data_IF_111982901826
#
_entry.id   IF_111982901826
#
_cell.length_a   1.000
_cell.length_b   1.000
_cell.length_c   1.000
_cell.angle_alpha   90.00
_cell.angle_beta   90.00
_cell.angle_gamma   90.00
#
_symmetry.space_group_name_H-M   'P 1'
#
loop_
_entity.id
_entity.type
_entity.pdbx_description
1 polymer ?
#
# COMPACT_ATOMS: atom_id res chain seq x y z
N UNK A 1 0.88 -25.08 70.29
CA UNK A 1 -0.81 -24.16 70.23
C UNK A 1 -0.14 -23.49 68.80
N UNK A 2 0.13 -23.57 67.42
CA UNK A 2 -1.12 -23.74 67.08
C UNK A 2 -1.86 -22.77 66.69
N UNK A 3 -1.72 -22.07 65.50
CA UNK A 3 -2.62 -21.44 64.47
C UNK A 3 -2.40 -21.32 63.43
N UNK A 4 -3.25 -21.95 62.11
CA UNK A 4 -2.91 -22.10 61.11
C UNK A 4 -3.60 -20.78 60.54
N UNK A 5 -3.67 -20.55 59.53
CA UNK A 5 -4.24 -19.80 58.16
C UNK A 5 -4.26 -20.77 56.98
N UNK A 6 -5.80 -20.80 57.02
CA UNK A 6 -6.30 -21.50 55.59
C UNK A 6 -6.75 -20.13 54.66
N UNK A 7 -6.39 -20.78 52.96
CA UNK A 7 -6.65 -20.45 51.77
C UNK A 7 -7.79 -19.63 52.35
N UNK A 8 -8.06 -18.29 50.58
CA UNK A 8 -9.09 -18.25 50.02
C UNK A 8 -8.36 -17.80 48.83
N UNK A 9 -8.99 -18.17 48.20
CA UNK A 9 -8.65 -18.19 46.40
C UNK A 9 -9.82 -17.11 46.07
N UNK A 10 -9.19 -15.96 45.01
CA UNK A 10 -10.09 -15.66 44.43
C UNK A 10 -9.42 -15.48 42.66
N UNK A 11 -9.84 -16.42 42.29
CA UNK A 11 -10.18 -16.11 40.65
C UNK A 11 -11.19 -15.46 40.33
N UNK A 12 -10.57 -14.62 39.56
CA UNK A 12 -11.45 -13.62 38.82
C UNK A 12 -11.73 -14.01 37.16
N UNK A 13 -13.23 -14.34 37.19
CA UNK A 13 -13.39 -14.72 35.80
C UNK A 13 -13.64 -13.60 34.84
N UNK A 14 -12.90 -14.13 33.54
CA UNK A 14 -12.69 -13.06 32.84
C UNK A 14 -13.79 -14.14 31.47
N UNK A 15 -14.80 -13.74 31.14
CA UNK A 15 -15.98 -14.31 29.91
C UNK A 15 -16.09 -13.48 29.08
N UNK A 16 -15.51 -13.84 27.56
CA UNK A 16 -15.96 -13.67 26.48
C UNK A 16 -15.23 -12.36 25.83
N UNK A 17 -15.05 -12.62 24.40
CA UNK A 17 -15.53 -12.37 22.99
C UNK A 17 -14.28 -12.42 22.65
N UNK A 18 -14.31 -13.16 21.20
CA UNK A 18 -15.38 -13.59 20.29
C UNK A 18 -14.49 -14.31 18.52
N UNK A 19 -13.58 -14.87 18.90
CA UNK A 19 -12.76 -15.50 17.82
C UNK A 19 -13.78 -16.24 16.88
N UNK A 20 -14.41 -15.12 15.58
CA UNK A 20 -14.95 -16.01 15.20
C UNK A 20 -14.47 -17.15 13.73
N UNK A 21 -14.26 -18.52 13.57
CA UNK A 21 -13.46 -19.38 12.97
C UNK A 21 -14.46 -18.68 11.27
N UNK A 22 -13.38 -18.47 10.51
CA UNK A 22 -14.01 -18.63 9.51
C UNK A 22 -13.71 -19.98 8.66
N UNK A 23 -15.05 -20.48 8.57
CA UNK A 23 -15.04 -22.04 7.75
C UNK A 23 -14.77 -22.39 6.60
N UNK A 24 -13.77 -22.73 5.98
CA UNK A 24 -13.14 -22.48 5.03
C UNK A 24 -14.08 -24.23 4.37
N UNK A 25 -15.55 -23.59 3.31
CA UNK A 25 -16.29 -24.39 2.41
C UNK A 25 -15.72 -24.72 1.30
N UNK A 26 -15.26 -25.75 1.17
CA UNK A 26 -14.81 -26.66 -0.12
C UNK A 26 -16.11 -26.93 -1.13
N UNK A 27 -16.43 -26.44 -2.22
CA UNK A 27 -17.28 -26.53 -3.34
C UNK A 27 -16.69 -26.50 -4.37
N UNK A 28 -16.56 -27.88 -4.98
CA UNK A 28 -15.95 -28.18 -6.82
C UNK A 28 -17.20 -28.08 -7.07
N UNK A 29 -17.42 -27.61 -8.23
CA UNK A 29 -18.28 -27.08 -9.79
C UNK A 29 -16.87 -27.41 -10.96
N UNK A 30 -17.19 -28.69 -11.63
CA UNK A 30 -16.81 -28.61 -13.29
C UNK A 30 -17.82 -28.01 -13.80
N UNK A 31 -17.55 -27.45 -15.25
CA UNK A 31 -18.46 -27.19 -15.76
C UNK A 31 -17.95 -28.31 -17.18
N UNK A 32 -19.18 -29.01 -16.80
CA UNK A 32 -19.45 -29.95 -17.91
C UNK A 32 -19.35 -29.41 -18.97
N UNK A 33 -19.10 -29.20 -20.47
CA UNK A 33 -19.25 -28.74 -21.98
C UNK A 33 -18.69 -29.67 -22.74
N UNK A 34 -19.63 -30.48 -23.25
CA UNK A 34 -19.85 -31.13 -24.55
C UNK A 34 -20.13 -30.00 -25.70
N UNK A 35 -19.04 -29.63 -26.18
CA UNK A 35 -19.11 -29.35 -27.65
C UNK A 35 -18.61 -29.68 -28.88
N UNK A 36 -19.51 -30.42 -29.60
CA UNK A 36 -18.94 -31.41 -30.42
C UNK A 36 -18.53 -30.29 -31.68
N UNK A 37 -17.10 -30.77 -32.42
CA UNK A 37 -17.06 -30.10 -33.25
C UNK A 37 -17.09 -30.86 -34.76
N UNK A 38 -18.04 -30.80 -35.46
CA UNK A 38 -17.33 -31.33 -36.60
C UNK A 38 -16.27 -31.63 -37.22
N UNK A 39 -15.90 -32.28 -37.74
CA UNK A 39 -14.57 -32.36 -38.39
C UNK A 39 -15.06 -32.39 -40.12
N UNK A 40 -15.08 -31.24 -40.65
CA UNK A 40 -15.55 -30.98 -42.40
C UNK A 40 -14.28 -32.11 -42.50
N UNK A 41 -14.53 -33.29 -43.20
CA UNK A 41 -13.37 -33.86 -43.89
C UNK A 41 -13.42 -33.56 -45.38
N UNK A 42 -13.48 -32.36 -45.64
CA UNK A 42 -14.16 -31.75 -47.26
C UNK A 42 -12.67 -31.25 -47.56
N UNK A 43 -11.58 -31.39 -47.68
CA UNK A 43 -10.10 -31.14 -48.72
C UNK A 43 -9.54 -32.02 -49.07
N UNK A 44 -9.54 -33.71 -49.10
CA UNK A 44 -8.52 -34.80 -48.71
C UNK A 44 -9.70 -35.48 -50.53
N UNK A 45 -10.24 -35.08 -51.66
CA UNK A 45 -10.49 -35.45 -52.65
C UNK A 45 -10.68 -34.53 -54.29
N UNK A 46 -8.99 -34.15 -54.19
CA UNK A 46 -8.88 -33.27 -55.73
C UNK A 46 -7.60 -34.30 -56.10
N UNK A 47 -7.51 -34.44 -57.13
CA UNK A 47 -5.94 -35.76 -57.72
C UNK A 47 -6.42 -36.76 -57.76
N UNK A 48 -7.32 -37.29 -58.19
CA UNK A 48 -7.53 -38.63 -59.27
C UNK A 48 -7.36 -38.42 -60.88
N UNK A 49 -6.38 -39.09 -60.78
CA UNK A 49 -6.19 -39.10 -62.30
C UNK A 49 -7.07 -39.46 -62.79
N UNK A 50 -7.89 -39.27 -63.98
CA UNK A 50 -8.77 -39.85 -64.85
C UNK A 50 -8.07 -40.52 -65.49
N UNK A 51 -8.28 -42.07 -65.80
CA UNK A 51 -7.33 -42.96 -66.46
C UNK A 51 -8.12 -42.46 -68.01
N UNK A 52 -7.26 -42.01 -68.28
CA UNK A 52 -7.48 -42.86 -70.32
C UNK A 52 -7.16 -43.63 -70.49
N UNK A 53 -7.94 -44.85 -70.92
CA UNK A 53 -7.87 -45.90 -71.36
C UNK A 53 -6.64 -45.52 -72.58
N UNK A 54 -5.16 -45.56 -72.79
CA UNK A 54 -4.75 -45.57 -73.50
C UNK A 54 -4.76 -47.06 -73.94
N UNK A 55 -5.28 -46.89 -75.30
CA UNK A 55 -5.70 -48.02 -76.19
C UNK A 55 -4.29 -48.70 -76.23
N UNK A 56 -3.48 -49.57 -76.41
CA UNK A 56 -2.67 -50.44 -76.67
C UNK A 56 -1.85 -50.27 -77.91
N UNK A 57 -0.67 -49.90 -77.89
CA UNK A 57 0.33 -50.15 -78.54
C UNK A 57 1.09 -51.34 -78.04
N UNK A 58 0.47 -52.18 -79.22
CA UNK A 58 1.54 -53.46 -78.91
C UNK A 58 2.62 -53.13 -79.97
N UNK A 59 3.54 -53.19 -78.63
CA UNK A 59 4.85 -53.16 -79.05
C UNK A 59 5.55 -54.90 -79.81
N UNK A 60 5.75 -54.84 -80.63
CA UNK A 60 6.62 -56.01 -81.22
C UNK A 60 8.13 -56.04 -80.90
N UNK A 61 7.81 -56.87 -79.80
CA UNK A 61 9.14 -57.52 -79.36
C UNK A 61 8.78 -59.33 -79.32
N UNK A 62 9.87 -59.77 -79.63
CA UNK A 62 10.15 -60.89 -79.92
C UNK A 62 9.61 -62.35 -78.62
N UNK A 63 8.50 -62.93 -78.60
CA UNK A 63 8.27 -63.78 -77.54
C UNK A 63 9.03 -64.24 -77.24
N UNK A 64 10.77 -64.78 -76.84
CA UNK A 64 11.76 -65.65 -76.43
C UNK A 64 12.06 -64.67 -75.00
N UNK A 65 11.57 -64.27 -73.87
CA UNK A 65 12.53 -64.18 -72.55
C UNK A 65 11.30 -64.74 -71.17
N UNK A 66 12.45 -65.55 -70.85
CA UNK A 66 11.99 -66.72 -70.03
C UNK A 66 10.89 -66.25 -69.04
N UNK A 67 10.09 -67.19 -68.54
CA UNK A 67 9.14 -66.46 -67.39
C UNK A 67 9.63 -66.32 -66.17
N UNK A 68 10.84 -66.70 -65.88
CA UNK A 68 12.29 -66.12 -64.67
C UNK A 68 12.25 -64.30 -65.09
N UNK A 69 12.50 -63.65 -65.84
CA UNK A 69 12.62 -62.42 -66.14
C UNK A 69 11.32 -61.31 -66.18
N UNK A 70 10.03 -61.77 -66.27
CA UNK A 70 9.02 -61.39 -65.90
C UNK A 70 8.30 -61.28 -64.61
N UNK A 71 9.19 -62.65 -63.52
CA UNK A 71 8.65 -62.60 -62.26
C UNK A 71 9.19 -61.60 -61.80
N UNK A 72 11.04 -61.68 -61.90
CA UNK A 72 11.77 -61.09 -61.36
C UNK A 72 11.48 -59.34 -62.05
N UNK A 73 10.88 -58.65 -62.96
CA UNK A 73 10.02 -57.53 -62.89
C UNK A 73 9.25 -57.16 -62.48
N UNK A 74 8.65 -58.06 -61.98
CA UNK A 74 7.23 -58.30 -61.09
C UNK A 74 7.53 -57.86 -59.53
N UNK A 75 8.81 -58.98 -58.82
CA UNK A 75 9.00 -58.75 -57.97
C UNK A 75 9.69 -57.16 -57.73
N UNK A 76 10.49 -56.36 -58.75
CA UNK A 76 11.14 -55.24 -58.73
C UNK A 76 10.50 -54.00 -58.51
N UNK A 77 8.92 -54.40 -59.31
CA UNK A 77 7.89 -53.88 -59.31
C UNK A 77 7.14 -53.53 -57.76
N UNK A 78 7.35 -54.14 -57.28
CA UNK A 78 6.48 -54.91 -55.59
C UNK A 78 7.13 -53.96 -54.79
N UNK A 79 8.77 -54.57 -55.08
CA UNK A 79 9.44 -54.00 -54.47
C UNK A 79 9.76 -52.26 -53.96
N UNK A 80 10.15 -51.67 -55.23
CA UNK A 80 9.68 -50.27 -56.07
C UNK A 80 8.35 -49.48 -54.93
N UNK A 81 6.97 -50.36 -55.26
CA UNK A 81 5.79 -49.66 -54.77
C UNK A 81 6.11 -49.67 -53.16
N UNK A 82 6.52 -50.95 -52.22
CA UNK A 82 7.13 -51.15 -50.86
C UNK A 82 7.82 -49.92 -50.52
N UNK A 83 9.17 -49.85 -50.77
CA UNK A 83 10.03 -48.55 -50.66
C UNK A 83 9.31 -47.23 -50.57
N UNK A 84 8.31 -46.90 -52.12
CA UNK A 84 7.53 -45.38 -52.11
C UNK A 84 6.04 -45.72 -51.07
N UNK A 85 5.87 -46.90 -50.65
CA UNK A 85 4.54 -46.69 -49.41
C UNK A 85 5.64 -46.24 -47.80
N UNK A 86 6.63 -47.04 -47.85
CA UNK A 86 7.81 -47.26 -46.62
C UNK A 86 7.78 -45.13 -47.02
N UNK A 87 8.42 -44.85 -47.76
CA UNK A 87 9.33 -43.17 -47.87
C UNK A 87 7.52 -42.37 -47.35
N UNK A 88 6.28 -42.63 -48.07
CA UNK A 88 5.25 -42.13 -47.48
C UNK A 88 4.54 -42.46 -46.09
N UNK A 89 4.86 -43.51 -45.90
CA UNK A 89 4.33 -43.07 -44.54
C UNK A 89 5.45 -42.89 -43.48
N UNK A 90 6.60 -42.61 -43.09
CA UNK A 90 7.83 -41.79 -43.02
C UNK A 90 7.60 -40.45 -42.83
N UNK A 91 6.77 -40.04 -43.97
CA UNK A 91 6.71 -39.19 -44.28
C UNK A 91 5.69 -38.33 -43.66
N UNK A 92 5.00 -38.88 -43.69
CA UNK A 92 3.31 -38.72 -42.88
C UNK A 92 3.48 -38.63 -41.58
N UNK A 93 4.45 -40.00 -41.05
CA UNK A 93 4.86 -39.94 -39.31
C UNK A 93 5.30 -38.51 -38.70
N UNK A 94 6.79 -38.16 -39.48
CA UNK A 94 7.29 -37.36 -39.39
C UNK A 94 6.37 -35.66 -39.51
N UNK A 95 5.96 -35.37 -40.42
CA UNK A 95 4.92 -34.39 -40.23
C UNK A 95 3.88 -34.52 -38.95
N UNK A 96 3.22 -35.52 -39.09
CA UNK A 96 2.38 -35.75 -37.50
C UNK A 96 3.41 -35.13 -36.64
N UNK A 97 4.38 -35.68 -36.29
CA UNK A 97 5.43 -35.26 -35.04
C UNK A 97 5.91 -34.04 -35.15
N UNK A 98 6.19 -33.23 -36.27
CA UNK A 98 6.32 -31.86 -36.23
C UNK A 98 4.71 -30.99 -35.73
N UNK A 99 3.94 -31.25 -36.41
CA UNK A 99 3.01 -31.08 -35.33
C UNK A 99 2.24 -30.57 -34.49
N UNK A 100 2.46 -32.25 -33.78
CA UNK A 100 2.20 -32.26 -32.05
C UNK A 100 3.58 -31.38 -31.60
N UNK A 101 4.81 -31.70 -32.36
CA UNK A 101 6.29 -30.89 -31.41
C UNK A 101 5.07 -29.07 -31.77
N UNK A 102 4.98 -28.18 -32.91
CA UNK A 102 4.39 -27.65 -32.59
C UNK A 102 3.37 -26.99 -31.58
N UNK A 103 2.21 -27.69 -31.57
CA UNK A 103 1.26 -27.54 -30.84
C UNK A 103 1.56 -27.71 -29.21
N UNK A 104 2.75 -28.74 -28.75
CA UNK A 104 2.96 -28.59 -27.21
C UNK A 104 4.07 -27.11 -27.11
N UNK A 105 4.65 -27.08 -28.06
CA UNK A 105 5.42 -25.72 -27.87
C UNK A 105 4.07 -24.67 -27.83
N UNK A 106 3.49 -24.56 -28.68
CA UNK A 106 2.52 -23.24 -28.84
C UNK A 106 2.04 -22.85 -26.67
N UNK A 107 1.40 -24.55 -26.66
CA UNK A 107 0.86 -24.97 -25.57
C UNK A 107 1.38 -24.23 -24.01
N UNK A 108 2.74 -24.69 -24.22
CA UNK A 108 3.52 -24.45 -23.27
C UNK A 108 4.37 -22.87 -23.63
N UNK A 109 4.35 -21.90 -24.26
CA UNK A 109 4.48 -20.60 -24.83
C UNK A 109 2.84 -19.98 -23.99
N UNK A 110 1.86 -20.35 -24.53
CA UNK A 110 0.95 -19.61 -24.13
C UNK A 110 0.37 -19.94 -22.34
N UNK A 111 1.55 -21.24 -21.72
CA UNK A 111 1.29 -21.43 -20.38
C UNK A 111 2.13 -20.77 -19.56
N UNK A 112 3.28 -20.33 -20.08
CA UNK A 112 4.43 -19.55 -19.72
C UNK A 112 4.11 -18.13 -19.38
N UNK A 113 3.28 -17.49 -21.00
CA UNK A 113 2.95 -16.37 -20.61
C UNK A 113 1.75 -15.97 -19.51
N UNK A 114 0.92 -16.79 -19.35
CA UNK A 114 -0.19 -16.76 -18.33
C UNK A 114 0.14 -16.86 -17.23
N UNK A 115 1.39 -17.66 -17.08
CA UNK A 115 2.23 -17.34 -15.48
C UNK A 115 2.96 -15.98 -15.60
N UNK A 116 3.13 -15.52 -16.24
CA UNK A 116 4.22 -14.25 -16.36
C UNK A 116 3.29 -13.05 -16.19
N UNK A 117 1.68 -13.09 -16.75
CA UNK A 117 1.05 -12.29 -16.27
C UNK A 117 0.34 -12.45 -14.85
N UNK A 118 0.13 -13.58 -14.66
CA UNK A 118 -0.17 -13.94 -13.15
C UNK A 118 0.45 -13.50 -12.25
N UNK A 119 2.21 -13.48 -12.21
CA UNK A 119 3.01 -12.87 -11.36
C UNK A 119 3.16 -11.70 -11.58
N UNK A 120 2.90 -10.70 -12.56
CA UNK A 120 2.93 -9.36 -12.51
C UNK A 120 1.83 -8.70 -11.88
N UNK A 121 0.62 -9.61 -12.09
CA UNK A 121 -0.73 -9.17 -11.34
C UNK A 121 -0.27 -9.06 -9.87
N UNK A 122 -0.40 -10.24 -9.26
CA UNK A 122 0.18 -10.85 -8.23
C UNK A 122 1.56 -9.45 -7.74
N UNK A 123 2.57 -9.36 -8.22
CA UNK A 123 3.31 -8.17 -8.01
C UNK A 123 2.98 -6.78 -7.64
N UNK A 124 1.89 -6.16 -8.77
CA UNK A 124 1.42 -5.06 -8.67
C UNK A 124 0.35 -4.75 -7.74
N UNK A 125 -0.12 -6.06 -7.07
CA UNK A 125 -1.29 -6.10 -5.84
C UNK A 125 -0.52 -5.65 -4.53
N UNK A 126 0.58 -6.85 -4.38
CA UNK A 126 1.60 -6.64 -3.60
C UNK A 126 2.21 -5.21 -3.13
N UNK A 127 2.54 -4.60 -4.15
CA UNK A 127 3.19 -3.37 -4.55
C UNK A 127 2.18 -2.16 -3.58
N UNK A 128 0.88 -2.29 -4.17
CA UNK A 128 0.00 -1.92 -3.38
C UNK A 128 -0.38 -1.48 -2.08
N UNK A 129 -0.43 -2.89 -1.58
CA UNK A 129 -0.44 -3.30 -0.08
C UNK A 129 0.89 -2.83 0.71
N UNK A 130 2.22 -3.02 -0.23
CA UNK A 130 3.30 -2.09 0.70
C UNK A 130 2.94 -0.76 0.61
N UNK A 131 2.39 -0.06 -0.18
CA UNK A 131 2.17 1.13 0.09
C UNK A 131 1.44 1.66 1.16
N UNK A 132 0.10 0.60 1.08
CA UNK A 132 -0.93 1.25 2.07
C UNK A 132 0.14 0.67 3.98
N UNK A 133 1.15 -0.04 3.72
CA UNK A 133 1.49 -0.49 5.12
C UNK A 133 2.31 0.71 5.16
N UNK A 134 3.10 1.21 4.49
CA UNK A 134 4.03 2.60 4.77
C UNK A 134 3.53 3.40 5.04
N UNK A 135 2.41 4.00 4.60
CA UNK A 135 1.55 4.90 5.18
C UNK A 135 0.82 4.62 6.71
N UNK A 136 0.19 3.49 6.79
CA UNK A 136 -0.52 3.10 8.37
C UNK A 136 0.85 2.92 9.37
N UNK A 137 2.55 2.58 8.75
CA UNK A 137 3.65 3.32 9.85
C UNK A 137 3.68 4.47 10.19
N UNK A 138 3.64 5.56 8.83
CA UNK A 138 3.42 6.74 9.36
C UNK A 138 2.15 7.44 10.26
N UNK A 139 1.33 6.42 10.11
CA UNK A 139 0.25 7.34 10.76
C UNK A 139 0.47 6.48 12.41
N UNK A 140 0.98 5.51 12.66
CA UNK A 140 1.47 4.81 13.65
C UNK A 140 2.79 5.92 14.43
N UNK A 141 3.74 6.18 13.63
CA UNK A 141 4.77 7.30 14.33
C UNK A 141 3.50 8.42 14.67
N UNK A 142 2.86 9.11 13.95
CA UNK A 142 2.14 10.31 14.39
C UNK A 142 1.78 10.40 15.75
N UNK A 143 0.95 8.99 15.95
CA UNK A 143 -0.02 8.65 16.68
C UNK A 143 0.86 8.71 18.34
N UNK A 144 2.10 7.99 18.10
CA UNK A 144 3.37 8.02 18.78
C UNK A 144 3.62 9.38 19.38
N UNK A 145 3.95 10.28 18.60
CA UNK A 145 4.34 11.87 18.93
C UNK A 145 3.22 12.67 19.65
N UNK A 146 1.84 12.32 19.18
CA UNK A 146 0.85 12.64 19.54
C UNK A 146 0.99 12.33 20.93
N UNK A 147 0.98 11.01 21.80
CA UNK A 147 1.34 10.45 22.82
C UNK A 147 2.14 10.87 24.03
N UNK A 148 2.99 10.92 23.12
CA UNK A 148 4.33 11.69 23.94
C UNK A 148 4.16 13.34 24.54
N UNK A 149 3.45 13.93 23.37
CA UNK A 149 3.04 14.99 23.61
C UNK A 149 1.76 15.07 24.34
N UNK A 150 0.91 14.21 24.59
CA UNK A 150 -0.35 14.43 25.64
C UNK A 150 0.56 14.05 26.76
N UNK A 151 1.37 13.03 26.87
CA UNK A 151 2.07 12.43 28.57
C UNK A 151 2.93 13.77 29.04
N UNK A 152 3.54 14.58 28.17
CA UNK A 152 4.25 15.96 28.90
C UNK A 152 2.93 16.87 29.38
N UNK A 153 1.75 17.15 28.72
CA UNK A 153 1.15 18.00 28.72
C UNK A 153 0.81 17.87 30.22
N UNK A 154 0.36 16.36 30.43
CA UNK A 154 -0.34 15.73 31.65
C UNK A 154 0.94 15.82 32.54
N UNK A 155 2.17 16.26 32.37
CA UNK A 155 3.17 15.94 33.68
C UNK A 155 3.06 17.34 33.69
N UNK A 156 3.29 18.36 32.94
CA UNK A 156 3.24 19.96 33.16
C UNK A 156 2.07 20.07 33.99
N UNK A 157 0.98 19.83 33.80
CA UNK A 157 -0.35 19.98 34.41
C UNK A 157 -0.23 19.20 35.75
N UNK A 158 0.18 18.30 36.15
CA UNK A 158 -0.12 17.43 37.20
C UNK A 158 1.17 18.22 38.06
N UNK A 159 2.03 18.66 37.64
CA UNK A 159 3.14 19.77 38.77
C UNK A 159 2.55 21.09 38.71
N UNK A 160 1.83 21.87 37.70
CA UNK A 160 0.77 22.98 37.93
C UNK A 160 -0.17 22.68 39.24
N UNK A 161 -0.94 21.86 39.20
CA UNK A 161 -1.58 21.59 40.37
C UNK A 161 -1.15 20.90 41.71
N UNK A 162 0.43 20.31 41.83
CA UNK A 162 0.73 19.95 42.71
C UNK A 162 1.69 21.40 43.71
N UNK A 163 1.95 22.39 42.46
CA UNK A 163 2.51 23.71 43.08
C UNK A 163 1.31 24.44 43.80
N UNK A 164 0.32 25.02 42.79
CA UNK A 164 -1.18 25.26 43.19
C UNK A 164 -1.58 24.95 44.95
N UNK A 165 -1.59 23.40 44.84
CA UNK A 165 -1.72 23.23 46.49
C UNK A 165 -0.85 22.95 47.42
N UNK A 166 0.38 23.18 47.03
CA UNK A 166 1.68 23.76 47.88
C UNK A 166 1.60 24.77 48.18
N UNK A 167 0.98 25.93 47.63
CA UNK A 167 1.06 27.49 47.77
C UNK A 167 0.22 28.06 48.25
N UNK A 168 -0.95 26.83 48.69
CA UNK A 168 -2.30 27.30 48.70
C UNK A 168 -3.05 28.50 48.58
N UNK A 169 -3.00 28.57 46.96
CA UNK A 169 -3.32 29.48 46.28
C UNK A 169 -4.87 29.89 46.47
N UNK A 170 -5.33 28.90 46.51
CA UNK A 170 -6.64 28.62 47.07
C UNK A 170 -6.91 29.48 48.46
N UNK A 171 -6.51 29.34 49.51
CA UNK A 171 -6.78 29.83 50.68
C UNK A 171 -6.41 31.19 50.60
N UNK A 172 -5.06 30.86 50.23
CA UNK A 172 -4.71 32.93 49.94
C UNK A 172 -5.86 33.57 49.71
N UNK A 173 -6.30 33.01 48.33
CA UNK A 173 -7.56 33.35 47.56
C UNK A 173 -8.83 33.83 48.61
N UNK A 174 -8.78 32.67 49.16
CA UNK A 174 -10.26 32.93 49.97
C UNK A 174 -10.27 33.59 51.39
N UNK A 175 -8.46 33.68 51.79
CA UNK A 175 -8.53 34.90 52.59
C UNK A 175 -8.58 36.05 52.23
N UNK A 176 -8.41 36.53 51.05
CA UNK A 176 -8.13 37.36 50.20
C UNK A 176 -9.79 37.69 49.28
N UNK A 177 -10.34 36.91 49.13
CA UNK A 177 -12.40 37.24 49.29
C UNK A 177 -12.79 37.37 50.61
N UNK A 178 -12.44 37.12 51.45
CA UNK A 178 -12.66 37.16 52.83
C UNK A 178 -12.09 38.89 53.51
N UNK A 179 -11.30 39.20 53.02
CA UNK A 179 -10.75 40.21 53.40
C UNK A 179 -11.62 41.55 52.39
N UNK A 180 -11.46 41.16 50.67
CA UNK A 180 -12.49 42.21 50.30
C UNK A 180 -14.20 42.35 50.68
N UNK A 181 -14.53 41.05 50.31
CA UNK A 181 -16.05 41.14 51.22
C UNK A 181 -15.76 42.10 52.37
N UNK A 182 -14.88 41.82 53.30
CA UNK A 182 -15.41 42.86 54.92
C UNK A 182 -14.72 44.30 54.24
N UNK A 183 -14.30 44.55 52.81
CA UNK A 183 -14.33 45.91 52.25
C UNK A 183 -15.90 45.87 51.23
N UNK A 184 -16.46 45.24 50.89
CA UNK A 184 -17.71 44.76 50.54
C UNK A 184 -18.77 45.53 51.04
N UNK A 185 -18.81 45.36 52.43
CA UNK A 185 -19.78 46.12 53.41
C UNK A 185 -19.55 47.60 53.13
N UNK A 186 -18.36 47.79 52.56
CA UNK A 186 -18.00 49.69 52.76
C UNK A 186 -18.01 50.28 50.97
N UNK A 187 -19.14 50.14 50.67
CA UNK A 187 -19.45 51.02 49.60
C UNK A 187 -20.26 50.85 48.77
N UNK A 188 -21.33 50.58 48.14
CA UNK A 188 -22.13 51.99 47.21
C UNK A 188 -22.48 52.44 47.94
N UNK A 189 -22.80 53.00 49.14
CA UNK A 189 -23.56 53.70 50.41
C UNK A 189 -22.21 54.05 51.47
N UNK A 190 -22.18 54.72 51.73
CA UNK A 190 -21.45 54.96 53.21
C UNK A 190 -19.93 54.32 53.30
N UNK A 191 -18.51 55.06 52.87
CA UNK A 191 -17.59 55.41 53.33
C UNK A 191 -17.03 55.89 54.65
N UNK A 192 -16.99 55.12 55.13
CA UNK A 192 -16.01 55.12 56.81
C UNK A 192 -14.89 55.88 56.27
N UNK A 193 -14.40 56.99 55.92
CA UNK A 193 -12.93 57.35 55.91
C UNK A 193 -12.63 57.21 57.32
N UNK A 194 -10.73 56.21 57.17
CA UNK A 194 -10.10 56.23 58.26
C UNK A 194 -10.10 57.29 59.30
N UNK A 195 -10.77 57.11 60.79
CA UNK A 195 -10.75 58.44 61.34
C UNK A 195 -9.23 58.71 61.85
N UNK A 196 -8.25 57.41 62.28
CA UNK A 196 -7.67 57.42 63.14
C UNK A 196 -6.03 57.18 62.33
N UNK A 197 -5.60 58.18 62.90
CA UNK A 197 -3.79 58.38 62.09
C UNK A 197 -3.41 56.72 61.49
N UNK A 198 -3.22 56.05 62.73
CA UNK A 198 -2.52 54.68 62.50
C UNK A 198 -3.37 54.08 61.32
N UNK A 199 -4.83 53.72 60.88
CA UNK A 199 -5.61 53.15 60.13
C UNK A 199 -5.17 53.57 58.96
N UNK A 200 -5.23 55.06 58.48
CA UNK A 200 -4.61 55.51 57.40
C UNK A 200 -2.73 55.27 57.21
N UNK A 201 -2.26 54.90 58.02
CA UNK A 201 -0.61 54.05 57.94
C UNK A 201 -0.88 53.27 57.64
N UNK A 202 -1.86 52.53 58.10
CA UNK A 202 -1.68 50.58 57.89
C UNK A 202 -2.61 50.63 56.19
N UNK A 203 -3.45 51.41 56.41
CA UNK A 203 -4.02 51.33 54.72
C UNK A 203 -2.70 51.80 53.89
N UNK A 204 -1.77 52.53 54.35
CA UNK A 204 -1.01 53.21 53.16
C UNK A 204 -0.15 52.26 52.86
N UNK A 205 0.27 51.15 53.99
CA UNK A 205 1.33 50.36 54.22
C UNK A 205 0.81 49.15 53.31
N UNK A 206 -0.54 48.67 53.86
CA UNK A 206 -1.24 47.39 52.48
C UNK A 206 -0.97 47.66 51.29
N UNK A 207 -1.32 49.41 50.77
CA UNK A 207 -1.72 49.69 49.55
C UNK A 207 -0.25 49.50 48.59
N UNK A 208 1.04 50.10 49.61
CA UNK A 208 2.15 49.80 49.22
C UNK A 208 2.75 48.44 48.93
N UNK A 209 1.87 47.94 49.67
CA UNK A 209 2.65 45.90 49.68
C UNK A 209 2.26 45.25 48.57
N UNK A 210 0.67 46.14 48.04
CA UNK A 210 0.16 45.65 47.10
C UNK A 210 0.54 45.60 45.92
N UNK A 211 0.92 47.34 45.87
CA UNK A 211 1.65 48.02 44.44
C UNK A 211 2.98 47.30 44.41
N UNK A 212 3.68 46.81 45.30
CA UNK A 212 5.02 45.83 45.21
C UNK A 212 4.88 44.55 44.74
N UNK A 213 3.54 43.55 45.02
CA UNK A 213 3.29 42.46 44.76
C UNK A 213 2.77 42.69 43.35
N UNK A 214 2.13 43.96 43.08
CA UNK A 214 1.43 43.84 41.67
C UNK A 214 2.96 44.36 40.72
N UNK A 215 3.93 45.09 40.98
CA UNK A 215 5.17 45.44 40.48
C UNK A 215 6.29 44.36 40.19
N UNK A 216 5.82 43.25 41.27
CA UNK A 216 6.92 41.72 40.93
C UNK A 216 6.18 40.85 40.47
N UNK A 217 4.62 41.30 39.41
CA UNK A 217 3.89 40.38 38.97
C UNK A 217 4.03 40.68 37.79
N UNK A 218 4.37 42.55 37.55
CA UNK A 218 4.23 43.17 36.24
C UNK A 218 6.09 43.16 35.94
N UNK A 219 6.53 41.97 35.87
CA UNK A 219 7.99 42.22 36.09
C UNK A 219 8.31 42.11 34.37
N UNK A 220 9.21 43.88 34.23
CA UNK A 220 8.94 44.05 32.74
C UNK A 220 10.06 43.06 31.82
N UNK A 221 11.12 42.08 32.55
CA UNK A 221 11.65 41.15 31.96
C UNK A 221 10.65 40.02 31.17
N UNK A 222 9.39 39.66 31.94
CA UNK A 222 8.42 38.59 31.54
C UNK A 222 7.84 38.96 30.24
N UNK A 223 7.42 40.22 30.11
CA UNK A 223 7.19 41.02 29.24
C UNK A 223 8.10 41.18 27.82
N UNK A 224 9.17 41.30 28.24
CA UNK A 224 10.27 41.35 27.08
C UNK A 224 10.34 40.13 26.67
N UNK A 225 11.03 38.91 27.52
CA UNK A 225 10.82 37.64 27.22
C UNK A 225 9.41 37.21 26.38
N UNK A 226 8.59 37.45 26.61
CA UNK A 226 7.09 37.09 25.68
C UNK A 226 7.28 38.34 24.38
N UNK A 227 7.58 39.38 24.74
CA UNK A 227 7.47 39.77 22.77
C UNK A 227 8.93 39.52 22.23
N UNK A 228 10.02 38.97 23.03
CA UNK A 228 11.04 38.45 21.97
C UNK A 228 10.49 37.13 21.27
N UNK A 229 9.88 36.11 22.19
CA UNK A 229 9.48 34.67 21.88
C UNK A 229 8.20 35.05 20.86
N UNK A 230 7.66 36.26 20.84
CA UNK A 230 6.50 36.53 19.48
C UNK A 230 7.24 37.12 18.25
N UNK A 231 8.51 38.08 18.34
CA UNK A 231 9.53 38.24 17.02
C UNK A 231 10.04 37.31 16.54
N UNK A 232 10.58 35.81 17.69
CA UNK A 232 11.01 34.93 17.14
C UNK A 232 10.02 33.90 16.42
N UNK A 233 9.01 33.48 17.32
CA UNK A 233 7.57 33.12 16.49
C UNK A 233 7.55 33.73 14.71
N UNK A 234 7.61 34.73 14.83
CA UNK A 234 7.08 35.58 13.23
C UNK A 234 8.52 35.33 12.43
N UNK A 235 9.29 35.37 13.00
CA UNK A 235 10.77 35.08 11.81
C UNK A 235 10.54 33.40 11.87
N UNK A 236 10.28 33.00 12.48
CA UNK A 236 9.64 31.60 12.42
C UNK A 236 8.58 31.04 11.36
N UNK A 237 7.97 31.99 11.21
CA UNK A 237 6.99 31.49 9.96
C UNK A 237 6.97 32.29 8.89
N UNK A 238 8.06 33.19 8.71
CA UNK A 238 8.53 33.51 7.69
C UNK A 238 9.60 32.51 6.79
N UNK A 239 10.22 31.93 7.88
CA UNK A 239 11.36 31.50 7.55
C UNK A 239 10.52 29.84 7.07
N UNK A 240 9.22 29.56 7.81
CA UNK A 240 8.47 28.11 7.13
C UNK A 240 8.01 28.27 5.74
N UNK A 241 7.55 29.43 5.73
CA UNK A 241 6.75 29.98 4.03
C UNK A 241 8.12 30.05 3.25
N UNK A 242 8.98 30.64 3.53
CA UNK A 242 10.14 30.95 2.52
C UNK A 242 10.28 29.22 2.05
N UNK A 243 11.13 28.72 2.91
CA UNK A 243 10.92 26.90 3.06
C UNK A 243 9.50 26.39 1.79
N UNK A 244 8.27 26.58 2.15
CA UNK A 244 7.31 25.87 1.58
C UNK A 244 7.09 26.58 -0.04
N UNK A 245 7.78 27.80 -0.62
CA UNK A 245 7.85 28.22 -1.46
C UNK A 245 9.33 27.76 -2.28
N UNK A 246 10.45 27.44 -1.78
CA UNK A 246 11.28 26.96 -2.32
C UNK A 246 10.74 25.26 -2.81
N UNK A 247 10.42 24.83 -2.12
CA UNK A 247 9.61 23.17 -1.97
C UNK A 247 9.16 22.80 -2.95
N UNK A 248 8.15 24.39 -3.09
CA UNK A 248 7.14 24.45 -4.55
C UNK A 248 8.17 24.59 -6.01
N UNK A 249 8.89 25.79 -6.05
CA UNK A 249 10.09 25.66 -7.04
C UNK A 249 10.63 24.47 -7.30
N UNK A 250 11.43 23.87 -6.46
CA UNK A 250 11.44 22.78 -6.69
C UNK A 250 10.77 21.49 -7.51
N UNK A 251 9.50 21.49 -6.63
CA UNK A 251 8.30 20.04 -7.26
C UNK A 251 8.25 20.59 -8.70
N UNK A 252 8.02 21.96 -9.08
CA UNK A 252 7.72 22.35 -10.72
C UNK A 252 9.18 22.45 -11.50
N UNK A 253 10.01 22.41 -11.02
CA UNK A 253 11.03 21.85 -11.73
C UNK A 253 11.49 20.59 -11.89
N UNK A 254 10.88 19.87 -11.35
CA UNK A 254 11.15 18.33 -10.95
C UNK A 254 10.15 17.70 -12.29
N UNK A 255 9.11 18.36 -12.02
CA UNK A 255 7.70 18.09 -13.52
C UNK A 255 8.13 18.24 -14.48
N UNK A 256 8.69 19.70 -14.75
CA UNK A 256 9.49 20.14 -15.82
C UNK A 256 10.50 19.81 -16.35
N UNK A 257 11.77 18.93 -15.86
CA UNK A 257 11.94 18.11 -16.30
C UNK A 257 12.05 16.56 -16.26
N UNK A 258 10.94 16.27 -16.04
CA UNK A 258 10.23 14.79 -16.34
C UNK A 258 9.44 15.31 -17.59
N UNK A 259 8.78 15.76 -17.82
CA UNK A 259 8.16 16.43 -19.37
C UNK A 259 9.24 16.29 -20.53
N UNK A 260 10.49 17.10 -20.15
CA UNK A 260 11.50 17.24 -21.23
C UNK A 260 12.42 16.09 -21.29
N UNK A 261 12.79 15.44 -20.11
CA UNK A 261 13.28 13.48 -20.52
C UNK A 261 12.38 12.99 -21.02
N UNK A 262 10.96 13.00 -20.69
CA UNK A 262 9.75 12.24 -21.17
C UNK A 262 9.99 12.47 -23.01
N UNK A 263 10.02 13.82 -23.31
CA UNK A 263 9.90 14.45 -24.63
C UNK A 263 10.97 13.89 -24.88
N UNK A 264 12.95 14.09 -24.90
CA UNK A 264 13.83 14.01 -25.20
C UNK A 264 13.91 12.23 -25.59
N UNK A 265 13.09 11.63 -24.46
CA UNK A 265 12.89 10.27 -25.11
C UNK A 265 12.36 9.41 -26.24
N UNK A 266 10.98 10.08 -26.20
CA UNK A 266 10.13 10.41 -27.37
C UNK A 266 10.82 10.30 -28.58
N UNK A 267 11.41 11.97 -28.36
CA UNK A 267 12.03 11.91 -29.94
C UNK A 267 13.00 10.63 -30.63
N UNK A 268 13.78 10.26 -29.51
CA UNK A 268 14.97 9.53 -29.92
C UNK A 268 14.37 8.24 -30.31
N UNK A 269 12.97 7.50 -29.58
CA UNK A 269 12.28 6.68 -29.76
C UNK A 269 12.06 6.76 -31.63
N UNK A 270 11.40 7.97 -31.50
CA UNK A 270 10.68 8.43 -33.02
C UNK A 270 12.26 8.35 -34.46
N UNK A 271 13.03 8.86 -33.49
CA UNK A 271 14.62 8.80 -35.01
C UNK A 271 14.97 7.47 -35.01
N UNK A 272 14.54 6.55 -34.41
CA UNK A 272 15.85 5.09 -34.39
C UNK A 272 14.45 3.99 -35.05
N UNK A 273 13.62 4.61 -35.49
CA UNK A 273 12.08 3.77 -36.75
C UNK A 273 12.74 4.09 -38.40
N UNK A 274 13.53 5.00 -38.20
CA UNK A 274 14.32 4.82 -39.86
C UNK A 274 15.44 3.83 -40.24
#
# INVERSE_FOLDING_TARGET
MQHDPSKMDHGSSIKNSGLRKIDRTRSARTPDRSDIRHIDSSLLNTFSPKKKLYTSRQSTLPATLNASTIFLRRLELENNNLELELAYSEYVSSNAELILEKKIFRDTELTLTNSIKSIYEETKYLQEKFKLLETRIKDIKALSWLNDYVDDVQSHTKDFIDKQKKYEIKDTLAQLDKFLNRFNVLRCENIILPNTIEDVQRFKQTLTDCYSVLQLISDPIEADILEDLTKNYEEFITLHNEILNIKKIVADKICNLQVETLKACSYALSQNDV
#
